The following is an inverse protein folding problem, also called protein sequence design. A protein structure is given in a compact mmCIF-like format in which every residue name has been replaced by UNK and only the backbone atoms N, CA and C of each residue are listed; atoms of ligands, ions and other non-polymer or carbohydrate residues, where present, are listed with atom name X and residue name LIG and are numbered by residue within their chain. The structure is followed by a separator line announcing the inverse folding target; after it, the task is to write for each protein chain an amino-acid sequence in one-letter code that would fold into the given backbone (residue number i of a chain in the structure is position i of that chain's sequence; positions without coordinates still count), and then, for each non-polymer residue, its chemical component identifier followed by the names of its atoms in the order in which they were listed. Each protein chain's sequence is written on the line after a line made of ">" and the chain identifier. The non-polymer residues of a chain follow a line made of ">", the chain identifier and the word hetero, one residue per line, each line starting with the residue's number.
data_IF_745526003670
#
_entry.id   IF_745526003670
#
_cell.length_a   1.000
_cell.length_b   1.000
_cell.length_c   1.000
_cell.angle_alpha   90.00
_cell.angle_beta   90.00
_cell.angle_gamma   90.00
#
_symmetry.space_group_name_H-M   'P 1'
#
loop_
_entity.id
_entity.type
_entity.pdbx_description
1 polymer ?
#
# COMPACT_ATOMS: atom_id res chain seq x y z
N UNK A 1 32.06 -3.05 3.14
CA UNK A 1 31.19 -3.80 1.47
C UNK A 1 30.14 -4.89 1.95
N UNK A 2 30.40 -5.87 2.95
CA UNK A 2 29.76 -6.49 3.12
C UNK A 2 27.95 -6.01 3.87
N UNK A 3 28.05 -4.86 4.31
CA UNK A 3 26.93 -4.13 4.97
C UNK A 3 26.08 -3.17 3.72
N UNK A 4 26.71 -2.77 2.51
CA UNK A 4 26.49 -2.14 1.08
C UNK A 4 25.85 -3.34 0.92
N UNK A 5 26.03 -4.73 0.88
CA UNK A 5 25.81 -5.71 -0.65
C UNK A 5 24.38 -6.31 0.57
N UNK A 6 24.43 -6.34 1.95
CA UNK A 6 23.41 -6.63 2.19
C UNK A 6 21.86 -5.70 1.79
N UNK A 7 22.17 -4.14 2.24
CA UNK A 7 21.17 -3.10 1.85
C UNK A 7 20.82 -3.63 0.48
N UNK A 8 21.18 -3.53 -0.39
CA UNK A 8 20.76 -4.10 -1.75
C UNK A 8 20.18 -4.77 -2.17
N UNK A 9 20.62 -6.14 -1.64
CA UNK A 9 20.05 -7.64 -1.72
C UNK A 9 18.80 -7.27 -1.31
N UNK A 10 18.43 -6.32 0.38
CA UNK A 10 17.47 -6.74 1.06
C UNK A 10 16.60 -5.71 0.55
N UNK A 11 16.79 -4.48 -0.53
CA UNK A 11 15.98 -3.77 -1.22
C UNK A 11 15.37 -4.15 -2.48
N UNK A 12 16.42 -4.89 -3.42
CA UNK A 12 16.26 -5.62 -4.42
C UNK A 12 14.80 -6.67 -3.98
N UNK A 13 15.22 -7.61 -2.77
CA UNK A 13 13.93 -8.69 -2.86
C UNK A 13 12.77 -7.82 -1.77
N UNK A 14 13.10 -6.16 -1.61
CA UNK A 14 11.48 -5.70 -1.21
C UNK A 14 11.02 -5.19 -2.24
N UNK A 15 11.84 -5.07 -3.61
CA UNK A 15 10.92 -4.50 -4.52
C UNK A 15 10.30 -5.59 -5.62
N UNK A 16 11.21 -6.89 -4.87
CA UNK A 16 10.41 -7.90 -6.27
C UNK A 16 9.30 -8.64 -5.52
N UNK A 17 9.43 -8.61 -3.94
CA UNK A 17 8.13 -8.63 -3.42
C UNK A 17 7.13 -7.60 -3.36
N UNK A 18 7.21 -6.92 -3.83
CA UNK A 18 5.78 -5.22 -4.15
C UNK A 18 5.57 -6.08 -5.37
N UNK A 19 6.79 -6.11 -6.36
CA UNK A 19 5.75 -6.64 -8.08
C UNK A 19 5.37 -8.07 -7.40
N UNK A 20 5.46 -8.77 -7.13
CA UNK A 20 4.83 -9.97 -7.05
C UNK A 20 3.36 -10.04 -6.16
N UNK A 21 3.31 -8.95 -5.35
CA UNK A 21 2.07 -9.00 -4.12
C UNK A 21 1.29 -8.11 -5.40
N UNK A 22 1.90 -6.89 -7.07
CA UNK A 22 1.01 -6.29 -7.23
C UNK A 22 0.45 -7.39 -8.69
N UNK A 23 1.03 -8.25 -8.78
CA UNK A 23 0.49 -8.84 -9.78
C UNK A 23 -0.44 -10.55 -9.71
N UNK A 24 -0.19 -10.99 -7.86
CA UNK A 24 -0.54 -12.43 -7.58
C UNK A 24 -2.46 -11.85 -7.57
N UNK A 25 -2.61 -11.10 -7.49
CA UNK A 25 -4.61 -10.71 -7.87
C UNK A 25 -4.64 -11.26 -9.31
N UNK A 26 -4.08 -11.55 -9.84
CA UNK A 26 -4.39 -11.88 -11.40
C UNK A 26 -4.08 -13.39 -11.42
N UNK A 27 -3.46 -14.12 -10.69
CA UNK A 27 -3.29 -15.36 -10.34
C UNK A 27 -4.07 -15.93 -9.66
N UNK A 28 -4.63 -15.46 -8.27
CA UNK A 28 -5.51 -16.14 -7.20
C UNK A 28 -7.10 -15.65 -7.83
N UNK A 29 -6.99 -14.77 -8.24
CA UNK A 29 -8.85 -14.10 -8.63
C UNK A 29 -9.52 -14.91 -9.46
N UNK A 30 -8.85 -15.36 -11.04
CA UNK A 30 -9.47 -15.98 -11.40
C UNK A 30 -9.50 -17.49 -11.26
N UNK A 31 -9.03 -17.96 -10.34
CA UNK A 31 -9.03 -19.19 -9.88
C UNK A 31 -10.15 -19.77 -8.85
N UNK A 32 -10.23 -18.53 -8.03
CA UNK A 32 -11.55 -18.93 -6.96
C UNK A 32 -13.07 -17.97 -7.42
N UNK A 33 -12.41 -17.14 -8.39
CA UNK A 33 -13.83 -16.57 -8.60
C UNK A 33 -14.05 -16.52 -9.88
N UNK A 34 -14.70 -15.57 -10.72
CA UNK A 34 -13.92 -14.89 -12.49
C UNK A 34 -13.69 -14.31 -12.92
N UNK A 35 -13.59 -14.46 -14.19
CA UNK A 35 -12.95 -13.39 -15.13
C UNK A 35 -13.01 -11.76 -15.00
N UNK A 36 -14.74 -12.40 -14.92
CA UNK A 36 -15.52 -10.95 -14.53
C UNK A 36 -15.12 -10.11 -13.39
N UNK A 37 -15.11 -10.66 -12.57
CA UNK A 37 -14.76 -10.49 -11.44
C UNK A 37 -12.96 -9.70 -10.98
N UNK A 38 -12.27 -10.47 -11.83
CA UNK A 38 -10.89 -10.06 -12.13
C UNK A 38 -11.31 -8.27 -12.77
N UNK A 39 -11.95 -7.89 -13.81
CA UNK A 39 -12.21 -7.03 -14.38
C UNK A 39 -12.80 -6.27 -13.85
N UNK A 40 -13.76 -6.66 -13.20
CA UNK A 40 -14.38 -4.99 -11.50
C UNK A 40 -13.07 -4.69 -11.07
N UNK A 41 -12.19 -5.57 -10.04
CA UNK A 41 -11.40 -5.61 -9.64
C UNK A 41 -9.93 -4.70 -10.10
N UNK A 42 -9.42 -5.43 -11.33
CA UNK A 42 -8.62 -4.24 -12.42
C UNK A 42 -8.69 -3.07 -12.45
N UNK A 43 -10.05 -2.99 -12.27
CA UNK A 43 -10.94 -1.25 -12.86
C UNK A 43 -10.41 -0.63 -11.37
N UNK A 44 -10.87 -1.36 -9.99
CA UNK A 44 -10.58 -0.82 -9.02
C UNK A 44 -9.32 -0.16 -8.76
N UNK A 45 -8.24 -1.52 -9.07
CA UNK A 45 -7.17 -1.26 -9.17
C UNK A 45 -6.44 0.40 -9.80
N UNK A 46 -6.82 0.71 -11.17
CA UNK A 46 -6.49 1.32 -11.87
C UNK A 46 -6.83 3.05 -11.18
N UNK A 47 -8.17 2.83 -10.79
CA UNK A 47 -8.29 4.50 -9.67
C UNK A 47 -7.58 4.07 -8.36
N UNK A 48 -7.42 3.07 -7.66
CA UNK A 48 -6.27 3.22 -6.56
C UNK A 48 -5.29 3.70 -6.54
N UNK A 49 -4.36 3.49 -7.87
CA UNK A 49 -3.26 3.65 -8.89
C UNK A 49 -3.40 5.06 -8.87
N UNK A 50 -4.62 5.85 -9.91
CA UNK A 50 -4.47 7.07 -9.85
C UNK A 50 -4.54 8.06 -8.26
N UNK A 51 -5.00 7.77 -7.44
CA UNK A 51 -5.43 8.24 -6.16
C UNK A 51 -4.13 7.97 -5.50
N UNK A 52 -2.99 7.36 -5.72
CA UNK A 52 -1.92 6.72 -4.98
C UNK A 52 -0.74 7.74 -5.35
N UNK A 53 -1.16 8.45 -6.72
CA UNK A 53 -0.07 9.11 -7.54
C UNK A 53 0.15 10.38 -6.76
N UNK A 54 -0.36 11.28 -6.22
CA UNK A 54 -0.11 11.97 -4.93
C UNK A 54 1.00 11.64 -4.11
N UNK A 55 0.58 10.88 -3.22
CA UNK A 55 1.87 9.53 -2.55
C UNK A 55 2.90 8.98 -2.94
N UNK A 56 3.02 9.17 -4.46
CA UNK A 56 3.84 8.75 -5.02
C UNK A 56 5.09 9.86 -5.88
N UNK A 57 4.05 11.05 -5.56
CA UNK A 57 5.11 12.67 -5.61
C UNK A 57 5.71 12.64 -4.78
N UNK A 58 4.90 12.82 -3.28
CA UNK A 58 5.58 13.58 -2.29
C UNK A 58 6.67 11.96 -2.01
N UNK A 59 6.48 10.83 -1.89
CA UNK A 59 8.13 10.14 -1.91
C UNK A 59 8.91 10.61 -2.45
N UNK A 60 8.76 11.13 -3.68
CA UNK A 60 10.14 11.51 -4.12
C UNK A 60 10.76 12.41 -3.64
N UNK A 61 10.31 13.71 -3.08
CA UNK A 61 10.13 14.98 -2.02
C UNK A 61 10.87 14.27 -1.02
N UNK A 62 9.94 13.76 -0.32
CA UNK A 62 10.59 13.19 1.40
C UNK A 62 11.74 12.14 1.15
N UNK A 63 11.95 11.82 -0.01
CA UNK A 63 13.47 10.41 0.36
C UNK A 63 14.37 11.48 0.29
N UNK A 64 14.94 12.71 -0.88
CA UNK A 64 15.42 13.30 -0.66
C UNK A 64 16.17 14.11 0.88
N UNK A 65 15.27 14.58 1.53
CA UNK A 65 15.26 15.28 2.91
C UNK A 65 15.66 14.25 3.84
N UNK A 66 15.06 12.95 3.66
CA UNK A 66 15.35 12.29 4.65
C UNK A 66 16.63 11.87 4.59
N UNK A 67 17.27 11.44 3.48
CA UNK A 67 18.80 11.38 3.08
C UNK A 67 19.66 12.08 3.43
N UNK A 68 19.76 13.52 3.50
CA UNK A 68 20.44 14.69 3.77
C UNK A 68 20.33 14.38 4.97
N UNK A 69 19.40 13.69 6.17
CA UNK A 69 19.26 14.47 7.41
C UNK A 69 17.99 15.53 8.49
N UNK A 70 17.61 15.81 7.19
CA UNK A 70 16.53 16.89 7.31
C UNK A 70 15.07 16.28 7.09
N UNK A 71 14.71 15.85 8.28
CA UNK A 71 13.33 15.14 8.49
C UNK A 71 12.44 16.50 8.39
N UNK A 72 11.57 16.54 7.25
CA UNK A 72 10.60 17.51 7.68
C UNK A 72 9.37 17.21 7.58
N UNK A 73 8.91 16.94 9.64
CA UNK A 73 7.63 16.62 9.99
C UNK A 73 6.52 17.08 9.33
N UNK A 74 6.66 18.36 9.07
CA UNK A 74 5.54 19.06 8.75
C UNK A 74 5.09 18.60 6.92
N UNK A 75 5.87 18.25 6.48
CA UNK A 75 5.46 17.59 4.97
C UNK A 75 4.82 16.55 5.04
N UNK A 76 5.61 15.19 5.95
CA UNK A 76 4.81 13.76 6.28
C UNK A 76 3.17 14.00 7.02
N UNK A 77 3.41 15.50 8.22
CA UNK A 77 1.98 15.48 8.45
C UNK A 77 1.32 15.73 7.10
N UNK A 78 1.14 16.94 6.62
CA UNK A 78 0.59 17.43 5.77
C UNK A 78 -0.04 16.10 4.40
N UNK A 79 1.18 15.35 4.45
CA UNK A 79 1.00 14.04 3.22
C UNK A 79 -0.04 12.87 4.19
N UNK A 80 -0.58 12.68 5.47
CA UNK A 80 -1.60 12.33 6.03
C UNK A 80 -3.01 13.19 5.89
N UNK A 81 -2.86 14.05 5.88
CA UNK A 81 -3.63 15.28 5.97
C UNK A 81 -4.77 14.75 4.97
N UNK A 82 -3.51 15.38 3.40
CA UNK A 82 -4.02 14.80 1.84
C UNK A 82 -4.49 13.54 1.85
N UNK A 83 -4.12 12.53 2.26
CA UNK A 83 -4.46 11.25 1.98
C UNK A 83 -5.92 11.01 3.01
N UNK A 84 -6.30 11.58 3.69
CA UNK A 84 -7.40 11.64 4.35
C UNK A 84 -8.35 12.11 3.58
N UNK A 85 -8.09 13.23 2.83
CA UNK A 85 -9.09 13.77 1.86
C UNK A 85 -9.40 13.22 0.69
N UNK A 86 -8.06 12.81 -0.05
CA UNK A 86 -8.50 11.84 -1.34
C UNK A 86 -9.07 10.63 -0.78
N UNK A 87 -8.77 10.25 0.23
CA UNK A 87 -9.75 8.71 0.88
C UNK A 87 -11.16 8.83 0.59
N UNK A 88 -11.26 10.13 1.63
CA UNK A 88 -12.77 10.89 1.72
C UNK A 88 -13.51 10.94 0.13
N UNK A 89 -12.75 11.89 -0.46
CA UNK A 89 -13.10 12.40 -1.85
C UNK A 89 -13.40 10.81 -2.99
N UNK A 90 -12.67 9.96 -2.62
CA UNK A 90 -12.83 8.42 -3.39
C UNK A 90 -14.48 7.47 -2.77
N UNK A 91 -14.38 7.92 -1.62
CA UNK A 91 -15.32 7.12 -1.30
C UNK A 91 -16.91 8.08 -1.68
N UNK A 92 -16.76 9.30 -1.44
CA UNK A 92 -17.85 10.14 -1.80
C UNK A 92 -17.89 10.04 -3.60
N UNK A 93 -17.27 10.31 -3.96
CA UNK A 93 -17.21 10.45 -5.37
C UNK A 93 -17.62 8.98 -6.47
N UNK A 94 -17.16 7.95 -6.11
CA UNK A 94 -17.21 6.52 -6.80
C UNK A 94 -18.65 6.18 -6.95
N UNK A 95 -20.16 6.56 -6.08
CA UNK A 95 -20.94 6.52 -6.51
C UNK A 95 -21.89 7.65 -7.19
N UNK A 96 -21.00 8.48 -7.26
CA UNK A 96 -21.47 9.73 -8.25
C UNK A 96 -20.77 9.33 -9.86
N UNK A 97 -19.31 8.90 -9.75
CA UNK A 97 -18.71 9.13 -11.22
C UNK A 97 -18.96 7.82 -11.74
N UNK A 98 -18.70 6.89 -11.46
CA UNK A 98 -18.59 5.26 -11.36
C UNK A 98 -19.64 5.04 -12.36
N UNK A 99 -21.07 5.13 -12.25
CA UNK A 99 -22.29 5.08 -13.12
C UNK A 99 -22.34 5.87 -14.26
N UNK A 100 -21.63 7.27 -14.33
CA UNK A 100 -21.71 8.17 -15.33
C UNK A 100 -20.49 7.62 -16.52
N UNK A 101 -19.13 7.66 -15.83
CA UNK A 101 -18.07 6.92 -17.12
C UNK A 101 -18.08 5.40 -16.94
N UNK A 102 -18.47 4.62 -16.63
CA UNK A 102 -18.50 3.05 -15.85
C UNK A 102 -18.93 2.29 -15.74
N UNK A 103 -20.38 2.37 -16.19
CA UNK A 103 -22.25 1.70 -16.00
C UNK A 103 -22.08 0.30 -15.57
N UNK A 104 -20.89 -0.55 -16.73
CA UNK A 104 -20.95 -1.64 -16.44
C UNK A 104 -19.87 -2.22 -15.29
N UNK A 105 -19.68 -1.26 -14.51
CA UNK A 105 -18.99 -1.75 -13.15
C UNK A 105 -19.53 -1.07 -12.05
N UNK A 106 -20.51 -0.75 -11.97
CA UNK A 106 -21.62 -0.65 -11.09
C UNK A 106 -21.59 -1.48 -9.64
N UNK A 107 -21.61 -2.61 -9.84
CA UNK A 107 -21.02 -3.73 -8.90
C UNK A 107 -19.98 -3.66 -7.88
N UNK A 108 -18.80 -2.70 -8.66
CA UNK A 108 -17.17 -2.75 -7.97
C UNK A 108 -17.32 -1.16 -7.37
N UNK A 109 -18.88 -0.50 -6.79
CA UNK A 109 -18.42 1.09 -5.99
C UNK A 109 -18.10 0.52 -4.78
N UNK A 110 -18.60 -0.51 -4.30
CA UNK A 110 -18.92 -0.53 -2.35
C UNK A 110 -17.30 -0.71 -2.46
N UNK A 111 -16.64 -1.94 -3.19
CA UNK A 111 -15.33 -2.31 -3.23
C UNK A 111 -14.51 -1.34 -3.49
N UNK A 112 -14.49 -0.22 -4.27
CA UNK A 112 -13.74 0.49 -4.97
C UNK A 112 -13.87 1.80 -3.42
N UNK A 113 -15.16 2.20 -2.78
CA UNK A 113 -14.64 2.56 -1.22
C UNK A 113 -14.06 1.60 0.04
N UNK A 114 -14.59 0.54 0.17
CA UNK A 114 -13.80 0.06 0.86
C UNK A 114 -11.98 -0.01 0.38
N UNK A 115 -11.61 0.15 -0.97
CA UNK A 115 -10.24 0.10 -1.08
C UNK A 115 -9.71 1.70 -1.34
N UNK A 116 -10.71 3.13 -1.18
CA UNK A 116 -10.34 4.06 -1.14
C UNK A 116 -9.31 4.34 0.35
N UNK A 117 -10.23 3.71 1.27
CA UNK A 117 -9.50 3.84 3.06
C UNK A 117 -8.07 3.78 2.83
N UNK A 118 -7.29 2.61 1.50
CA UNK A 118 -5.86 2.40 1.91
C UNK A 118 -4.92 3.10 1.25
N UNK A 119 -5.61 4.30 0.57
CA UNK A 119 -4.46 5.50 0.39
C UNK A 119 -3.89 6.37 1.79
N UNK A 120 -4.73 6.12 2.56
CA UNK A 120 -4.07 6.40 4.38
C UNK A 120 -2.69 5.86 4.76
N UNK A 121 -3.14 4.25 4.80
CA UNK A 121 -1.53 2.92 4.91
C UNK A 121 -0.77 3.31 4.01
N UNK A 122 -1.25 3.51 2.88
CA UNK A 122 0.50 3.31 1.54
C UNK A 122 0.64 4.42 1.94
N UNK A 123 0.23 5.85 2.53
CA UNK A 123 0.82 7.22 2.67
C UNK A 123 1.71 7.10 3.60
N UNK A 124 1.29 6.12 4.89
CA UNK A 124 2.35 6.05 5.88
C UNK A 124 3.56 5.12 5.36
N UNK A 125 3.20 4.34 4.93
CA UNK A 125 3.95 3.33 4.16
C UNK A 125 4.89 3.89 3.66
N UNK A 126 4.83 4.78 2.86
CA UNK A 126 5.91 5.53 1.73
C UNK A 126 6.72 6.68 2.99
N UNK A 127 6.06 7.41 3.83
CA UNK A 127 6.68 8.15 4.76
C UNK A 127 7.97 7.04 4.98
N UNK A 128 7.44 5.59 6.30
CA UNK A 128 8.43 5.29 6.92
C UNK A 128 9.25 4.28 5.51
N UNK A 129 9.00 4.01 4.52
CA UNK A 129 10.10 3.69 3.77
C UNK A 129 10.96 4.73 3.78
N UNK A 130 10.84 5.74 3.05
CA UNK A 130 11.85 6.78 2.71
C UNK A 130 12.79 7.04 4.13
N UNK A 131 12.01 7.26 4.98
CA UNK A 131 12.84 6.71 6.60
C UNK A 131 14.15 5.55 6.22
N UNK A 132 13.60 4.71 6.15
CA UNK A 132 14.28 3.28 6.50
C UNK A 132 15.34 3.20 5.08
N UNK A 133 14.91 3.62 3.91
CA UNK A 133 15.91 4.21 3.03
C UNK A 133 17.15 5.00 2.75
N UNK A 134 16.78 5.88 3.76
CA UNK A 134 17.57 6.96 4.15
C UNK A 134 18.73 6.00 5.06
N UNK A 135 17.81 5.70 6.11
CA UNK A 135 18.96 4.76 7.26
C UNK A 135 19.98 3.86 6.70
N UNK A 136 19.99 3.28 5.49
CA UNK A 136 20.26 1.96 4.76
C UNK A 136 19.68 0.78 5.79
N UNK A 137 18.13 0.77 6.40
CA UNK A 137 18.07 -0.29 7.09
C UNK A 137 16.44 -0.80 6.15
N UNK A 138 17.36 -1.34 4.74
CA UNK A 138 16.26 -2.44 4.01
C UNK A 138 15.55 -3.22 4.52
N UNK A 139 15.80 -3.90 5.39
CA UNK A 139 15.29 -5.12 5.92
C UNK A 139 14.24 -5.29 6.60
N UNK A 140 13.61 -3.89 7.06
CA UNK A 140 12.66 -3.97 7.60
C UNK A 140 11.52 -3.66 6.49
N UNK A 141 11.66 -2.67 5.42
CA UNK A 141 11.53 -2.98 4.47
C UNK A 141 10.83 -4.11 3.98
N UNK A 142 11.69 -5.56 3.25
CA UNK A 142 11.57 -6.68 2.77
C UNK A 142 10.60 -7.57 3.84
N UNK A 143 11.01 -7.20 5.36
CA UNK A 143 10.15 -7.83 6.37
C UNK A 143 8.13 -7.24 6.22
N UNK A 144 8.13 -6.06 5.86
CA UNK A 144 6.97 -5.33 5.90
C UNK A 144 5.70 -6.39 4.59
N UNK A 145 6.68 -5.97 3.61
CA UNK A 145 6.49 -6.60 2.36
C UNK A 145 6.28 -7.45 2.52
N UNK A 146 7.06 -9.05 2.84
CA UNK A 146 6.80 -10.43 2.92
C UNK A 146 5.28 -10.82 4.11
N UNK A 147 5.13 -9.99 4.71
CA UNK A 147 4.35 -10.07 6.25
C UNK A 147 2.91 -9.45 5.15
N UNK A 148 2.74 -8.12 4.63
CA UNK A 148 1.77 -8.02 3.62
C UNK A 148 1.39 -8.56 2.69
N UNK A 149 2.10 -8.94 1.62
CA UNK A 149 2.34 -10.22 0.36
C UNK A 149 1.21 -11.36 1.27
N UNK A 150 2.12 -11.85 2.68
CA UNK A 150 1.17 -13.47 2.95
C UNK A 150 -0.56 -12.54 3.03
N UNK A 151 -0.54 -11.77 3.66
CA UNK A 151 -1.90 -10.96 4.28
C UNK A 151 -2.82 -10.92 3.03
N UNK A 152 -2.28 -10.83 1.90
CA UNK A 152 -3.40 -10.49 0.86
C UNK A 152 -3.57 -11.85 0.00
N UNK A 153 -2.44 -12.53 0.42
CA UNK A 153 -2.37 -13.96 -0.41
C UNK A 153 -3.50 -14.28 0.20
N UNK A 154 -3.40 -14.76 1.33
CA UNK A 154 -4.68 -15.59 2.41
C UNK A 154 -6.08 -14.95 2.35
N UNK A 155 -5.46 -13.63 2.50
CA UNK A 155 -7.08 -12.74 2.72
C UNK A 155 -7.85 -12.82 1.75
N UNK A 156 -7.33 -12.84 -0.07
CA UNK A 156 -8.11 -12.91 -0.93
C UNK A 156 -8.24 -14.60 -0.96
N UNK A 157 -7.99 -15.47 -0.61
CA UNK A 157 -8.47 -16.65 -0.64
C UNK A 157 -9.43 -16.76 0.03
N UNK A 158 -9.38 -16.30 1.41
CA UNK A 158 -10.65 -16.78 2.33
C UNK A 158 -12.05 -16.01 2.04
N UNK A 159 -11.50 -14.49 2.06
CA UNK A 159 -12.66 -13.58 1.64
C UNK A 159 -12.92 -13.21 0.71
N UNK A 160 -11.90 -13.94 -0.37
CA UNK A 160 -12.73 -13.59 -1.85
C UNK A 160 -13.65 -14.52 -2.16
N UNK A 161 -13.52 -15.95 -1.63
CA UNK A 161 -14.47 -16.89 -1.75
C UNK A 161 -15.84 -16.65 -0.96
N UNK A 162 -15.41 -16.02 0.53
CA UNK A 162 -16.69 -15.96 0.98
C UNK A 162 -17.40 -14.66 0.72
N UNK A 163 -16.71 -14.06 0.30
CA UNK A 163 -17.41 -12.48 -0.10
C UNK A 163 -17.35 -11.98 -1.20
N UNK A 164 -16.82 -12.89 -2.02
CA UNK A 164 -16.59 -12.00 -3.29
C UNK A 164 -15.35 -10.98 -3.17
N UNK A 165 -15.79 -10.11 -4.39
CA UNK A 165 -15.20 -8.45 -4.54
C UNK A 165 -14.85 -7.86 -3.67
N UNK A 166 -15.95 -7.86 -2.75
CA UNK A 166 -16.21 -7.36 -1.04
C UNK A 166 -14.97 -8.11 -0.34
N UNK A 167 -14.67 -9.33 -0.62
CA UNK A 167 -13.69 -9.67 0.39
C UNK A 167 -12.41 -9.55 -0.48
N UNK A 168 -11.51 -9.48 -1.49
CA UNK A 168 -10.68 -8.89 -2.20
C UNK A 168 -10.56 -7.71 -2.12
N UNK A 169 -11.71 -6.75 -1.71
CA UNK A 169 -11.40 -5.36 -1.18
C UNK A 169 -10.66 -5.12 0.43
N UNK A 170 -11.24 -5.88 1.06
CA UNK A 170 -11.27 -6.28 2.57
C UNK A 170 -9.83 -6.54 2.62
N UNK A 171 -9.63 -7.86 1.82
CA UNK A 171 -7.81 -7.95 1.56
C UNK A 171 -6.89 -7.12 1.41
N UNK A 172 -7.19 -6.11 -0.07
CA UNK A 172 -6.46 -5.52 -0.24
C UNK A 172 -6.15 -4.39 1.00
N UNK A 173 -7.13 -3.80 1.63
CA UNK A 173 -7.06 -2.83 3.02
C UNK A 173 -5.77 -3.22 3.91
N UNK A 174 -6.22 -4.42 4.49
CA UNK A 174 -5.62 -5.33 5.36
C UNK A 174 -4.22 -5.44 4.88
N UNK A 175 -4.24 -6.09 4.05
CA UNK A 175 -2.81 -5.87 3.34
C UNK A 175 -1.77 -4.60 3.42
N UNK A 176 -2.32 -3.53 3.55
CA UNK A 176 -1.89 -2.30 3.20
C UNK A 176 -1.69 -1.63 4.23
N UNK A 177 -2.74 -2.18 5.31
CA UNK A 177 -2.34 -1.64 6.58
C UNK A 177 -1.78 -2.31 8.22
N UNK A 178 -1.41 -3.53 7.06
CA UNK A 178 -0.38 -4.12 8.11
C UNK A 178 1.05 -4.13 7.70
N UNK A 179 1.20 -3.63 6.10
CA UNK A 179 2.94 -3.07 5.64
C UNK A 179 3.01 -1.58 6.38
N UNK A 180 1.99 -0.83 6.69
CA UNK A 180 1.82 0.17 7.15
C UNK A 180 2.31 -0.07 9.20
N UNK A 181 1.51 -0.61 9.68
CA UNK A 181 1.36 -1.09 11.08
C UNK A 181 3.34 -1.63 11.81
N UNK A 182 3.93 -2.54 10.58
CA UNK A 182 4.68 -3.23 10.86
C UNK A 182 5.88 -2.25 10.74
N UNK A 183 5.79 -1.09 9.33
CA UNK A 183 6.86 -0.06 9.45
C UNK A 183 6.75 0.79 10.63
N UNK A 184 5.41 1.16 10.83
CA UNK A 184 5.47 1.78 11.78
C UNK A 184 6.25 1.13 13.53
N UNK A 185 5.76 0.18 13.53
CA UNK A 185 6.48 -0.47 14.83
C UNK A 185 7.90 -1.00 14.67
N UNK A 186 8.53 -1.06 13.68
CA UNK A 186 9.68 -1.00 13.17
C UNK A 186 10.67 0.35 13.65
N UNK A 187 10.24 1.18 13.08
CA UNK A 187 10.57 2.60 13.59
C UNK A 187 10.25 2.73 15.07
N UNK A 188 9.46 2.47 15.43
CA UNK A 188 9.45 3.10 17.31
C UNK A 188 10.43 2.13 18.17
N UNK A 189 10.79 1.09 17.77
CA UNK A 189 11.66 -0.10 18.12
C UNK A 189 13.13 0.39 17.86
N UNK A 190 13.63 0.96 16.77
CA UNK A 190 14.62 1.20 16.43
C UNK A 190 14.98 2.67 16.99
N UNK A 191 13.70 3.71 17.01
CA UNK A 191 13.98 4.74 17.95
C UNK A 191 14.28 4.69 19.55
N UNK A 192 13.65 3.86 19.93
CA UNK A 192 14.47 3.32 21.58
C UNK A 192 15.56 2.78 21.67
N UNK A 193 15.64 1.55 20.62
CA UNK A 193 17.22 1.80 20.57
C UNK A 193 18.37 2.49 20.45
N UNK A 194 17.85 3.46 19.96
CA UNK A 194 19.07 4.56 19.83
C UNK A 194 19.31 5.48 20.96
N UNK A 195 18.23 5.12 22.20
CA UNK A 195 17.55 5.91 22.97
C UNK A 195 19.07 5.65 24.17
N UNK A 196 19.14 4.27 24.09
CA UNK A 196 19.59 3.32 25.25
C UNK A 196 21.09 2.52 24.58
N UNK A 197 21.35 2.96 23.47
CA UNK A 197 23.33 2.78 22.74
C UNK A 197 23.94 4.64 23.10
#
# INVERSE_FOLDING_TARGET
>A
LKQHIGFVSNNYSAGLLQITKSQIDKVIIPMILSFSILGHYALALQIMTAMNLFSNIIFKFILPYDASGESNTKIKFLTIIISVIISISGIILTPIVLPILFPAYIDAILSIQIMSITVIPTSITMIFTSQFLAMEKSRYIMLSRFLSMIVISVGMIILGSLYGMQGLAISYLAANSVDAISLFLSNHYEKNKSKHS
#
